data_IF_991806395265
#
_entry.id   IF_991806395265
#
_cell.length_a   1.000
_cell.length_b   1.000
_cell.length_c   1.000
_cell.angle_alpha   90.00
_cell.angle_beta   90.00
_cell.angle_gamma   90.00
#
_symmetry.space_group_name_H-M   'P 1'
#
loop_
_entity.id
_entity.type
_entity.pdbx_description
1 polymer ?
#
# COMPACT_ATOMS: atom_id res chain seq x y z
N UNK A 1 -15.14 6.28 18.83
CA UNK A 1 -13.41 6.02 18.25
C UNK A 1 -13.17 4.68 17.64
N UNK A 2 -12.93 4.80 16.41
CA UNK A 2 -12.23 3.88 15.60
C UNK A 2 -11.21 3.24 16.06
N UNK A 3 -11.28 1.81 16.66
CA UNK A 3 -10.03 1.32 17.39
C UNK A 3 -9.18 0.99 16.10
N UNK A 4 -7.72 0.94 16.69
CA UNK A 4 -6.30 0.48 15.53
C UNK A 4 -7.09 -0.91 15.07
N UNK A 5 -7.31 -2.21 16.15
CA UNK A 5 -7.76 -2.93 15.13
C UNK A 5 -8.83 -2.62 13.71
N UNK A 6 -10.01 -1.76 13.92
CA UNK A 6 -10.61 -1.62 13.24
C UNK A 6 -10.37 -1.07 12.09
N UNK A 7 -9.22 0.30 11.76
CA UNK A 7 -8.67 0.68 10.81
C UNK A 7 -7.92 0.16 9.57
N UNK A 8 -6.88 -1.10 10.89
CA UNK A 8 -6.05 -2.11 10.43
C UNK A 8 -7.02 -3.33 9.49
N UNK A 9 -8.21 -3.54 9.84
CA UNK A 9 -8.99 -4.71 9.20
C UNK A 9 -9.77 -3.98 7.51
N UNK A 10 -10.05 -2.23 8.06
CA UNK A 10 -10.99 -1.38 6.86
C UNK A 10 -9.67 -1.30 5.86
N UNK A 11 -8.13 -0.71 6.18
CA UNK A 11 -7.18 -0.81 5.38
C UNK A 11 -6.78 -2.42 4.38
N UNK A 12 -6.93 -3.27 5.22
CA UNK A 12 -6.94 -4.52 4.46
C UNK A 12 -7.78 -5.28 3.52
N UNK A 13 -8.86 -4.80 4.43
CA UNK A 13 -10.38 -5.28 3.13
C UNK A 13 -10.42 -4.32 1.97
N UNK A 14 -10.01 -3.11 1.83
CA UNK A 14 -9.57 -2.50 0.77
C UNK A 14 -8.85 -2.91 -0.23
N UNK A 15 -7.43 -3.07 0.26
CA UNK A 15 -6.55 -4.10 -0.44
C UNK A 15 -6.71 -5.52 -0.72
N UNK A 16 -7.84 -6.19 -0.26
CA UNK A 16 -8.23 -7.48 -0.58
C UNK A 16 -9.44 -7.27 -2.05
N UNK A 17 -10.33 -6.33 -1.43
CA UNK A 17 -10.85 -5.89 -2.40
C UNK A 17 -10.73 -5.13 -4.10
N UNK A 18 -9.48 -4.75 -3.94
CA UNK A 18 -8.36 -4.39 -4.78
C UNK A 18 -7.70 -5.51 -6.00
N UNK A 19 -6.93 -6.33 -5.16
CA UNK A 19 -6.61 -7.80 -5.52
C UNK A 19 -8.01 -8.25 -6.16
N UNK A 20 -8.97 -8.74 -5.81
CA UNK A 20 -9.59 -9.26 -6.21
C UNK A 20 -10.77 -8.41 -7.46
N UNK A 21 -10.49 -7.30 -7.66
CA UNK A 21 -11.19 -6.35 -8.66
C UNK A 21 -9.93 -6.99 -10.07
N UNK A 22 -8.61 -6.63 -9.91
CA UNK A 22 -7.53 -6.91 -10.77
C UNK A 22 -7.51 -8.07 -10.83
N UNK A 23 -7.46 -9.36 -9.90
CA UNK A 23 -7.66 -10.81 -10.61
C UNK A 23 -8.63 -11.08 -11.95
N UNK A 24 -10.23 -10.13 -10.94
CA UNK A 24 -11.45 -10.60 -12.05
C UNK A 24 -11.03 -10.13 -13.46
N UNK A 25 -9.77 -9.51 -13.48
CA UNK A 25 -9.97 -8.87 -14.99
C UNK A 25 -9.34 -9.30 -16.22
N UNK A 26 -8.37 -10.74 -15.37
CA UNK A 26 -7.93 -11.85 -15.79
C UNK A 26 -6.07 -11.14 -17.20
N UNK A 27 -6.01 -9.73 -16.53
CA UNK A 27 -4.93 -9.34 -17.23
C UNK A 27 -3.93 -9.56 -16.41
N UNK A 28 -3.29 -10.32 -15.34
CA UNK A 28 -1.97 -10.27 -14.90
C UNK A 28 -1.36 -11.38 -15.32
N UNK A 29 -1.55 -12.50 -16.39
CA UNK A 29 -1.07 -13.13 -17.10
C UNK A 29 -0.77 -12.57 -18.24
N UNK A 30 -1.57 -11.50 -19.08
CA UNK A 30 -1.14 -11.10 -20.24
C UNK A 30 0.19 -10.90 -20.80
N UNK A 31 1.07 -11.41 -21.55
CA UNK A 31 2.22 -11.39 -22.22
C UNK A 31 1.87 -11.26 -23.80
N UNK A 32 2.61 -10.09 -24.20
CA UNK A 32 2.51 -9.71 -25.86
C UNK A 32 3.72 -9.75 -26.17
N UNK A 33 3.98 -10.34 -26.92
CA UNK A 33 4.89 -10.97 -27.65
C UNK A 33 5.84 -9.38 -28.26
N UNK A 34 7.26 -9.78 -28.24
CA UNK A 34 8.13 -8.54 -28.39
C UNK A 34 8.51 -7.79 -27.52
N UNK A 35 8.35 -8.15 -25.80
CA UNK A 35 8.74 -7.61 -24.90
C UNK A 35 8.44 -5.95 -24.63
N UNK A 36 7.03 -5.77 -24.96
CA UNK A 36 5.99 -4.87 -25.41
C UNK A 36 5.17 -4.98 -24.28
N UNK A 37 4.65 -4.12 -23.04
CA UNK A 37 3.91 -4.07 -22.03
C UNK A 37 2.44 -4.42 -22.69
N UNK A 38 1.69 -4.82 -22.11
CA UNK A 38 0.08 -5.33 -22.66
C UNK A 38 -0.68 -3.99 -22.18
N UNK A 39 -1.61 -4.16 -23.57
CA UNK A 39 -2.35 -2.57 -23.21
C UNK A 39 -3.69 -3.10 -22.22
N UNK A 40 -3.71 -2.32 -20.88
CA UNK A 40 -4.10 -2.95 -20.17
C UNK A 40 -5.51 -2.21 -20.13
N UNK A 41 -6.72 -2.48 -19.95
CA UNK A 41 -8.08 -2.21 -19.59
C UNK A 41 -7.96 -1.18 -19.06
N UNK A 42 -9.48 0.01 -19.39
CA UNK A 42 -9.57 1.12 -17.79
C UNK A 42 -9.59 0.02 -16.77
N UNK A 43 -10.48 -0.81 -17.06
CA UNK A 43 -11.09 -1.55 -15.47
C UNK A 43 -9.69 -2.02 -14.65
N UNK A 44 -8.47 -2.40 -15.11
CA UNK A 44 -7.19 -2.61 -14.47
C UNK A 44 -6.53 -1.56 -14.01
N UNK A 45 -6.64 -0.64 -14.68
CA UNK A 45 -5.63 0.40 -14.23
C UNK A 45 -6.76 1.35 -13.24
N UNK A 46 -7.75 1.08 -13.14
CA UNK A 46 -8.61 1.72 -12.41
C UNK A 46 -8.31 0.96 -10.38
N UNK A 47 -8.57 -0.58 -10.95
CA UNK A 47 -8.48 -1.91 -9.84
C UNK A 47 -6.53 -1.29 -8.98
N UNK A 48 -5.94 -0.63 -9.97
CA UNK A 48 -4.49 -1.26 -9.93
C UNK A 48 -4.14 0.31 -9.07
N UNK A 49 -4.89 1.11 -9.59
CA UNK A 49 -4.79 2.77 -8.75
C UNK A 49 -5.42 2.81 -7.19
N UNK A 50 -6.50 2.14 -6.77
CA UNK A 50 -7.26 1.61 -5.59
C UNK A 50 -6.35 0.68 -5.13
N UNK A 51 -5.78 -0.22 -5.23
CA UNK A 51 -4.64 -0.67 -5.02
C UNK A 51 -3.29 -0.30 -4.27
N UNK A 52 -3.11 0.81 -5.21
CA UNK A 52 -1.99 1.76 -5.16
C UNK A 52 -2.59 2.67 -3.45
N UNK A 53 -3.70 3.25 -3.80
CA UNK A 53 -4.25 4.64 -2.34
C UNK A 53 -4.11 3.09 -1.43
N UNK A 54 -5.13 2.30 -1.47
CA UNK A 54 -5.11 1.48 -0.19
C UNK A 54 -3.80 1.06 0.52
N UNK A 55 -2.55 0.74 -0.34
CA UNK A 55 -1.51 0.71 0.13
C UNK A 55 -0.43 1.71 0.91
N UNK A 56 -0.82 2.83 0.08
CA UNK A 56 -0.75 4.22 0.95
C UNK A 56 -1.13 4.48 2.03
N UNK A 57 -2.58 4.00 2.14
CA UNK A 57 -3.09 4.38 4.06
C UNK A 57 -2.69 3.24 4.80
N UNK A 58 -2.09 1.86 4.72
CA UNK A 58 -1.60 1.07 5.18
C UNK A 58 -0.21 1.54 5.68
N UNK A 59 0.66 2.23 4.89
CA UNK A 59 1.34 2.74 4.78
C UNK A 59 1.78 3.97 5.98
N UNK A 60 1.02 4.45 5.76
CA UNK A 60 0.09 5.95 6.63
C UNK A 60 0.01 5.19 7.94
N UNK A 61 -0.90 4.16 8.10
CA UNK A 61 -1.16 3.61 9.41
C UNK A 61 -0.25 3.06 10.06
N UNK A 62 0.89 2.53 9.07
CA UNK A 62 1.77 1.78 10.06
C UNK A 62 2.68 3.13 10.99
N UNK A 63 3.06 4.17 9.75
CA UNK A 63 3.39 5.29 10.60
C UNK A 63 2.76 5.62 11.86
N UNK A 64 1.50 6.00 12.08
CA UNK A 64 0.63 6.38 12.93
C UNK A 64 0.99 5.36 14.21
N UNK A 65 0.98 4.53 14.16
CA UNK A 65 0.75 3.30 15.01
C UNK A 65 2.67 2.83 15.29
N UNK A 66 3.04 3.06 14.69
CA UNK A 66 4.63 3.25 15.65
C UNK A 66 5.23 4.46 16.11
N UNK A 67 4.60 5.76 15.65
CA UNK A 67 4.98 6.99 16.42
C UNK A 67 6.54 7.38 16.08
N UNK A 68 7.11 7.68 17.28
CA UNK A 68 8.67 8.13 17.21
C UNK A 68 9.14 6.72 17.44
N UNK A 69 8.93 5.89 17.34
CA UNK A 69 9.62 4.30 17.40
C UNK A 69 11.26 4.18 16.40
N UNK A 70 11.98 3.99 16.88
CA UNK A 70 13.34 4.34 16.02
C UNK A 70 13.25 2.82 14.67
N UNK A 71 12.56 2.02 15.18
CA UNK A 71 12.03 0.37 14.54
C UNK A 71 10.65 0.03 14.54
N UNK A 72 10.12 -0.68 13.49
CA UNK A 72 8.74 -1.14 13.56
C UNK A 72 8.82 -2.40 14.13
N UNK A 73 8.00 -3.04 15.18
CA UNK A 73 7.80 -4.32 16.17
C UNK A 73 7.54 -5.20 15.19
N UNK A 74 8.29 -6.37 14.74
CA UNK A 74 7.44 -7.78 14.29
C UNK A 74 5.94 -7.90 14.26
N UNK A 75 5.28 -7.69 15.21
CA UNK A 75 4.08 -8.37 15.28
C UNK A 75 3.02 -7.13 14.73
N UNK A 76 3.44 -5.67 14.94
CA UNK A 76 2.86 -4.80 14.07
C UNK A 76 2.71 -4.78 12.26
N UNK A 77 4.33 -5.41 12.21
CA UNK A 77 4.35 -5.28 10.44
C UNK A 77 3.51 -7.02 9.97
N UNK A 78 3.42 -7.57 11.12
CA UNK A 78 2.18 -8.89 10.77
C UNK A 78 1.06 -8.63 10.78
N UNK A 79 0.30 -7.72 11.47
CA UNK A 79 -0.89 -7.42 11.84
C UNK A 79 -1.00 -6.57 10.28
N UNK A 80 0.05 -6.02 9.59
CA UNK A 80 -0.63 -5.17 8.37
C UNK A 80 -0.23 -5.95 7.48
N UNK A 81 0.25 -7.03 7.26
CA UNK A 81 0.65 -8.07 6.45
C UNK A 81 1.85 -7.76 5.91
N UNK A 82 2.92 -7.09 6.61
CA UNK A 82 4.19 -6.69 5.80
C UNK A 82 5.17 -7.30 6.52
N UNK A 83 5.96 -7.59 5.33
CA UNK A 83 7.60 -8.47 5.75
C UNK A 83 8.30 -7.35 6.24
N UNK A 84 9.27 -7.72 7.56
CA UNK A 84 9.80 -6.70 8.19
C UNK A 84 10.79 -5.56 7.45
N UNK A 85 11.39 -6.49 6.29
CA UNK A 85 11.74 -5.17 5.42
C UNK A 85 11.11 -4.40 4.61
N UNK A 86 9.87 -4.77 4.11
CA UNK A 86 8.67 -3.83 3.61
C UNK A 86 8.75 -2.51 4.85
N UNK A 87 8.31 -3.04 6.02
CA UNK A 87 7.85 -2.28 7.00
C UNK A 87 8.97 -1.43 7.72
N UNK A 88 10.19 -1.57 7.29
CA UNK A 88 11.49 -0.94 7.77
C UNK A 88 11.71 0.10 6.89
N UNK A 89 11.76 -0.29 5.04
CA UNK A 89 11.93 0.54 4.09
C UNK A 89 10.36 1.38 3.78
N UNK A 90 9.54 1.54 4.58
CA UNK A 90 8.39 2.52 4.68
C UNK A 90 8.62 3.48 6.04
N UNK A 91 8.90 2.89 7.27
CA UNK A 91 9.55 3.56 8.23
C UNK A 91 10.68 4.42 7.68
N UNK A 92 12.24 3.97 6.84
CA UNK A 92 12.91 4.79 6.48
C UNK A 92 12.41 5.81 5.11
N UNK A 93 11.64 5.35 4.81
CA UNK A 93 10.95 6.63 3.54
C UNK A 93 10.27 7.90 4.54
N UNK A 94 9.76 7.83 6.06
CA UNK A 94 9.15 8.44 5.87
C UNK A 94 9.80 9.33 6.78
N UNK A 95 11.05 9.31 6.98
CA UNK A 95 12.19 9.75 8.04
C UNK A 95 12.86 10.50 6.69
N UNK A 96 13.58 9.67 5.93
CA UNK A 96 14.57 10.45 5.21
C UNK A 96 14.09 10.16 3.87
N UNK A 97 12.86 10.14 2.68
CA UNK A 97 12.84 10.13 1.61
C UNK A 97 12.35 10.83 1.44
N UNK A 98 12.66 11.74 -0.12
CA UNK A 98 12.59 12.84 -0.39
C UNK A 98 10.66 13.11 -0.43
N UNK A 99 10.76 14.64 -0.93
CA UNK A 99 9.14 14.55 -0.58
C UNK A 99 8.28 14.20 -1.94
N UNK A 100 8.95 13.88 -2.89
CA UNK A 100 8.25 13.08 -4.24
C UNK A 100 8.32 11.53 -3.51
N UNK A 101 8.90 10.81 -2.69
CA UNK A 101 8.58 9.44 -2.34
C UNK A 101 7.90 9.36 -1.05
N UNK A 102 7.95 10.23 -0.41
CA UNK A 102 6.60 10.37 0.37
C UNK A 102 5.65 10.60 0.10
N UNK A 103 5.06 11.28 -1.07
CA UNK A 103 4.12 11.92 -1.57
C UNK A 103 3.46 10.42 -2.68
N UNK A 104 4.39 9.73 -3.10
CA UNK A 104 4.33 8.00 -3.62
C UNK A 104 3.83 7.13 -2.91
N UNK A 105 4.64 7.10 -1.04
CA UNK A 105 4.44 5.87 -0.36
C UNK A 105 3.44 6.47 0.55
N UNK A 106 2.87 7.14 0.35
CA UNK A 106 2.21 8.09 2.00
C UNK A 106 0.68 8.79 1.02
N UNK A 107 0.72 8.89 0.03
CA UNK A 107 -0.08 10.01 -1.06
C UNK A 107 0.13 11.16 -0.34
N UNK A 108 -1.18 11.84 -0.48
CA UNK A 108 -1.12 13.63 -0.42
C UNK A 108 -1.26 13.54 1.61
N UNK A 109 -0.22 13.65 2.17
CA UNK A 109 -0.38 14.53 3.37
C UNK A 109 -0.96 15.51 3.49
N UNK A 110 -2.36 15.24 3.90
CA UNK A 110 -3.14 16.74 4.05
C UNK A 110 -2.65 17.11 5.55
N UNK A 111 -1.76 17.77 5.42
CA UNK A 111 -1.16 18.15 7.40
C UNK A 111 -2.20 19.15 7.44
N UNK A 112 -2.86 18.62 8.49
CA UNK A 112 -3.35 19.24 9.49
C UNK A 112 -3.07 20.09 10.50
#
# INVERSE_FOLDING_TARGET
MSTDRDRVAEVLSRIDAANARIERTGELGEQVGGGRAPSRSATFKCASADLHIATQARNQLLIDMVGDAESVPAELAAQLRMTGRHAASVLQIARTGTEQLQRHTFGFITTK
#
